data_IF_139754801320
#
_entry.id   IF_139754801320
#
_cell.length_a   1.000
_cell.length_b   1.000
_cell.length_c   1.000
_cell.angle_alpha   90.00
_cell.angle_beta   90.00
_cell.angle_gamma   90.00
#
_symmetry.space_group_name_H-M   'P 1'
#
loop_
_entity.id
_entity.type
_entity.pdbx_description
1 polymer ?
#
# COMPACT_ATOMS: atom_id res chain seq x y z
N UNK A 1 9.16 21.93 -1.90
CA UNK A 1 8.87 20.36 -2.19
C UNK A 1 10.32 19.84 -1.36
N UNK A 2 10.03 19.17 -0.14
CA UNK A 2 11.38 18.48 0.07
C UNK A 2 11.83 17.50 -0.24
N UNK A 3 13.16 17.22 -0.46
CA UNK A 3 13.88 16.08 -0.54
C UNK A 3 14.52 15.25 0.36
N UNK A 4 14.38 14.13 0.89
CA UNK A 4 14.47 12.79 1.61
C UNK A 4 15.96 12.42 1.22
N UNK A 5 17.17 12.47 1.59
CA UNK A 5 18.43 11.39 1.56
C UNK A 5 18.04 10.36 2.35
N UNK A 6 17.97 9.26 1.63
CA UNK A 6 17.36 7.86 2.67
C UNK A 6 18.61 6.87 1.96
N UNK A 7 18.51 6.02 3.17
CA UNK A 7 19.39 4.56 2.45
C UNK A 7 18.89 3.94 1.81
N UNK A 8 19.58 3.56 0.63
CA UNK A 8 19.13 2.58 0.15
C UNK A 8 19.39 0.89 0.49
N UNK A 9 18.27 0.21 -0.05
CA UNK A 9 17.59 -1.13 0.56
C UNK A 9 17.54 -1.70 -0.67
N UNK A 10 17.49 -3.32 -0.57
CA UNK A 10 17.21 -4.11 -1.36
C UNK A 10 15.70 -4.07 -1.83
N UNK A 11 15.15 -4.30 -2.97
CA UNK A 11 14.54 -4.61 -3.62
C UNK A 11 12.78 -4.95 -2.57
N UNK A 12 12.00 -3.85 -2.37
CA UNK A 12 10.97 -4.17 -1.43
C UNK A 12 10.94 -3.86 0.21
N UNK A 13 12.35 -3.20 -0.02
CA UNK A 13 12.65 -2.59 1.21
C UNK A 13 13.02 -1.44 1.28
N UNK A 14 11.96 -0.49 1.75
CA UNK A 14 12.17 1.42 1.65
C UNK A 14 13.39 1.81 2.77
N UNK A 15 14.02 1.02 3.62
CA UNK A 15 15.23 1.48 4.41
C UNK A 15 14.53 0.28 6.01
N UNK A 16 16.27 0.01 6.05
CA UNK A 16 15.83 -0.83 7.17
C UNK A 16 16.39 -0.15 8.68
N UNK A 17 16.78 1.32 8.37
CA UNK A 17 17.37 1.95 9.54
C UNK A 17 16.07 3.19 10.18
N UNK A 18 16.27 2.37 11.90
CA UNK A 18 14.84 3.79 12.71
C UNK A 18 15.62 4.76 11.96
N UNK A 19 16.80 5.44 11.89
CA UNK A 19 17.09 6.77 11.68
C UNK A 19 15.97 7.51 10.40
N UNK A 20 16.21 7.30 9.51
CA UNK A 20 15.59 7.66 8.30
C UNK A 20 13.57 7.13 8.25
N UNK A 21 13.28 6.28 9.12
CA UNK A 21 11.78 6.27 9.21
C UNK A 21 11.56 7.17 10.12
N UNK A 22 12.34 7.71 11.60
CA UNK A 22 11.95 8.89 12.24
C UNK A 22 11.56 10.00 11.06
N UNK A 23 12.30 10.71 9.98
CA UNK A 23 12.32 11.51 8.96
C UNK A 23 10.79 11.39 8.69
N UNK A 24 10.84 10.07 8.01
CA UNK A 24 9.46 9.77 7.24
C UNK A 24 8.33 9.54 7.73
N UNK A 25 8.20 9.29 8.75
CA UNK A 25 7.24 9.40 9.83
C UNK A 25 6.93 10.76 9.89
N UNK A 26 7.52 11.64 10.49
CA UNK A 26 7.93 13.55 10.58
C UNK A 26 7.45 14.16 9.21
N UNK A 27 7.61 14.14 8.36
CA UNK A 27 7.39 14.26 7.01
C UNK A 27 5.72 13.68 6.80
N UNK A 28 5.63 12.48 7.26
CA UNK A 28 4.22 12.39 6.94
C UNK A 28 2.82 12.75 7.79
N UNK A 29 3.66 12.54 9.19
CA UNK A 29 2.71 13.16 9.99
C UNK A 29 1.72 14.90 9.31
N UNK A 30 3.01 15.25 9.36
CA UNK A 30 2.75 16.86 8.97
C UNK A 30 2.32 17.11 7.56
N UNK A 31 2.33 15.72 6.88
CA UNK A 31 1.32 15.76 5.75
C UNK A 31 2.48 17.14 4.46
N UNK A 32 3.80 16.86 4.81
CA UNK A 32 4.58 17.66 3.82
C UNK A 32 5.25 16.86 2.79
N UNK A 33 5.00 17.30 1.44
CA UNK A 33 5.32 16.54 -0.18
C UNK A 33 6.73 16.73 0.31
N UNK A 34 7.46 15.56 -0.46
CA UNK A 34 8.38 14.81 -0.40
C UNK A 34 9.09 13.95 -1.09
N UNK A 35 10.05 14.21 -1.95
CA UNK A 35 10.85 12.95 -2.63
C UNK A 35 11.96 12.36 -2.23
N UNK A 36 12.07 11.13 -2.23
CA UNK A 36 13.46 10.13 -1.32
C UNK A 36 14.32 10.14 -2.51
N UNK A 37 15.13 10.44 -2.13
CA UNK A 37 16.63 9.82 -2.60
C UNK A 37 17.60 8.62 -2.06
N UNK A 38 17.29 7.72 -2.82
CA UNK A 38 18.22 6.00 -1.60
C UNK A 38 19.42 6.16 -2.47
N UNK A 39 20.40 6.51 -1.25
CA UNK A 39 21.99 6.51 -1.53
C UNK A 39 23.08 5.12 -0.68
N UNK A 40 23.65 4.70 -1.82
CA UNK A 40 24.34 3.56 -1.06
C UNK A 40 25.01 4.27 0.21
N UNK A 41 25.74 3.44 1.25
CA UNK A 41 26.66 3.99 2.43
C UNK A 41 28.04 4.59 1.94
N UNK A 42 28.47 3.99 0.99
CA UNK A 42 29.75 4.96 0.88
C UNK A 42 29.72 6.17 -0.38
N UNK A 43 28.50 6.59 -0.77
CA UNK A 43 28.14 7.50 -1.53
C UNK A 43 27.59 8.26 -0.79
N UNK A 44 26.75 8.36 0.51
CA UNK A 44 26.54 9.51 1.43
C UNK A 44 27.48 10.63 1.59
N UNK A 45 28.62 10.56 1.83
CA UNK A 45 29.84 11.65 2.00
C UNK A 45 29.95 12.45 0.74
N UNK A 46 29.91 11.14 -0.26
CA UNK A 46 30.53 12.42 -1.93
C UNK A 46 29.67 12.98 -2.12
N UNK A 47 28.11 12.36 -1.58
CA UNK A 47 26.99 13.60 -2.55
C UNK A 47 26.75 14.54 -1.51
N UNK A 48 27.04 14.38 -0.05
CA UNK A 48 26.62 15.45 0.39
C UNK A 48 27.51 17.05 0.44
N UNK A 49 28.55 16.38 0.83
CA UNK A 49 29.32 17.34 0.17
C UNK A 49 29.71 18.11 -1.30
N UNK A 50 29.23 17.31 -2.64
CA UNK A 50 28.64 18.08 -3.85
C UNK A 50 27.16 18.52 -3.00
N UNK A 51 26.11 18.63 -2.26
CA UNK A 51 25.28 18.98 -2.48
C UNK A 51 25.12 20.32 -0.89
N UNK A 52 26.37 20.46 -0.49
CA UNK A 52 26.44 21.64 0.69
C UNK A 52 25.35 21.32 1.78
N UNK A 53 25.37 19.84 1.99
CA UNK A 53 24.59 19.16 3.25
C UNK A 53 26.00 18.90 4.23
N UNK A 54 25.66 20.02 5.48
CA UNK A 54 27.05 19.54 6.38
C UNK A 54 26.69 18.19 7.23
N UNK A 55 27.93 17.56 7.36
CA UNK A 55 28.03 16.60 8.61
C UNK A 55 26.68 16.75 9.93
N UNK A 56 26.31 15.24 10.15
CA UNK A 56 25.53 15.58 11.14
C UNK A 56 26.43 15.26 12.54
N UNK A 57 27.39 14.69 12.65
CA UNK A 57 28.40 14.76 13.89
C UNK A 57 29.50 14.72 13.71
N UNK A 58 30.57 14.14 14.59
CA UNK A 58 32.06 13.85 14.54
C UNK A 58 32.26 12.46 14.39
N UNK A 59 33.29 11.94 13.85
CA UNK A 59 34.11 10.18 14.28
C UNK A 59 34.96 10.79 15.21
N UNK A 60 35.01 9.80 15.60
CA UNK A 60 35.91 9.93 17.51
C UNK A 60 37.71 10.21 16.94
N UNK A 61 38.20 10.30 15.75
CA UNK A 61 39.43 10.94 15.45
C UNK A 61 38.84 12.17 15.02
N UNK A 62 37.99 12.88 15.51
CA UNK A 62 37.41 14.14 14.55
C UNK A 62 37.09 14.52 13.98
N UNK A 63 36.80 13.98 12.54
CA UNK A 63 36.74 13.80 10.87
C UNK A 63 35.31 14.00 11.13
N UNK A 64 34.66 15.20 10.29
CA UNK A 64 32.90 15.01 9.56
C UNK A 64 32.86 13.51 9.74
N UNK A 65 31.30 13.34 10.42
CA UNK A 65 30.21 12.07 9.79
C UNK A 65 29.26 13.21 9.56
N UNK A 66 29.18 12.26 7.99
CA UNK A 66 27.49 12.29 6.75
C UNK A 66 27.05 11.05 7.33
N UNK A 67 25.37 11.57 7.56
CA UNK A 67 25.04 10.68 8.07
C UNK A 67 23.72 10.52 7.39
N UNK A 68 22.73 9.31 6.70
CA UNK A 68 21.22 9.72 6.36
C UNK A 68 20.37 9.52 7.79
N UNK A 69 19.13 9.92 8.30
CA UNK A 69 18.79 11.11 7.12
C UNK A 69 19.68 12.44 7.12
N UNK A 70 19.13 13.02 5.47
CA UNK A 70 19.16 14.44 5.62
C UNK A 70 18.10 15.00 4.88
N UNK A 71 17.99 16.36 5.20
CA UNK A 71 17.04 16.92 3.46
C UNK A 71 17.64 17.59 3.25
N UNK A 72 16.79 18.21 2.24
CA UNK A 72 16.97 19.70 1.39
C UNK A 72 15.59 19.90 1.22
N UNK A 73 15.08 21.24 2.10
CA UNK A 73 13.97 21.70 1.60
C UNK A 73 14.17 22.95 0.83
N UNK A 74 13.51 22.49 -0.53
CA UNK A 74 13.94 23.45 -1.36
C UNK A 74 12.81 24.94 -1.07
N UNK A 75 11.94 24.46 -0.58
CA UNK A 75 10.85 26.22 -0.14
C UNK A 75 12.20 27.06 0.21
N UNK A 76 12.98 26.76 1.24
CA UNK A 76 13.81 27.97 2.03
C UNK A 76 15.36 27.53 1.59
N UNK A 77 15.51 26.52 0.46
CA UNK A 77 16.93 26.12 0.02
C UNK A 77 17.77 25.34 1.46
N UNK A 78 17.23 25.52 2.45
CA UNK A 78 17.80 24.91 3.58
C UNK A 78 18.22 23.48 3.72
N UNK A 79 19.73 22.68 4.04
CA UNK A 79 19.97 21.63 4.49
C UNK A 79 20.01 21.52 5.64
N UNK A 80 19.46 20.26 5.86
CA UNK A 80 19.22 19.80 7.33
C UNK A 80 19.73 18.47 7.59
N UNK A 81 20.55 18.46 8.19
CA UNK A 81 20.80 16.71 8.41
C UNK A 81 20.30 16.42 10.44
N UNK A 82 20.72 15.16 10.92
CA UNK A 82 20.22 14.30 12.03
C UNK A 82 18.56 14.50 12.19
N UNK A 83 18.11 13.09 12.42
CA UNK A 83 17.00 12.92 12.45
C UNK A 83 15.70 14.00 13.34
N UNK A 84 16.70 14.62 14.74
CA UNK A 84 16.02 15.22 15.42
C UNK A 84 16.20 16.89 15.52
N UNK A 85 16.90 16.90 14.73
CA UNK A 85 17.32 18.34 13.89
C UNK A 85 16.13 18.60 12.80
N UNK A 86 16.08 17.69 12.33
CA UNK A 86 15.38 17.76 11.09
C UNK A 86 13.65 17.41 11.80
N UNK A 87 13.04 17.09 12.82
CA UNK A 87 11.97 17.58 12.99
C UNK A 87 12.07 18.57 13.92
N UNK A 88 12.90 19.75 14.69
CA UNK A 88 13.15 20.53 14.88
C UNK A 88 12.68 21.70 13.70
N UNK A 89 13.53 21.39 12.89
CA UNK A 89 13.55 22.64 11.73
C UNK A 89 12.28 22.30 11.00
N UNK A 90 11.48 21.18 10.87
CA UNK A 90 10.04 21.32 10.05
C UNK A 90 9.08 21.82 11.07
N UNK A 91 9.47 21.42 12.39
CA UNK A 91 7.91 22.48 13.60
C UNK A 91 8.16 23.71 13.33
N UNK A 92 9.32 24.52 13.35
CA UNK A 92 9.70 25.49 13.00
C UNK A 92 9.33 26.49 11.39
N UNK A 93 9.32 25.61 10.56
CA UNK A 93 9.55 25.94 9.42
C UNK A 93 8.36 25.87 8.89
N UNK A 94 7.26 24.80 9.30
CA UNK A 94 5.80 24.56 9.08
C UNK A 94 5.46 24.28 9.96
N UNK A 95 4.81 25.77 10.63
CA UNK A 95 4.22 25.50 12.41
C UNK A 95 2.64 25.10 11.98
N UNK A 96 2.48 25.10 10.76
CA UNK A 96 0.90 25.26 10.43
C UNK A 96 0.07 24.00 10.84
N UNK A 97 1.70 22.71 10.34
CA UNK A 97 1.39 21.33 10.34
C UNK A 97 1.54 20.73 12.18
N UNK A 98 0.90 19.73 12.38
CA UNK A 98 0.81 19.24 13.14
C UNK A 98 2.23 18.91 14.01
N UNK A 99 2.50 19.16 15.61
CA UNK A 99 3.66 19.79 16.14
C UNK A 99 4.26 18.28 16.43
N UNK A 100 5.70 17.61 16.46
CA UNK A 100 6.45 16.43 16.57
C UNK A 100 6.99 16.72 18.05
N UNK A 101 7.25 18.07 18.24
CA UNK A 101 8.18 18.46 19.67
C UNK A 101 7.54 19.17 19.85
N UNK A 102 6.60 19.09 21.24
CA UNK A 102 5.46 20.19 21.53
C UNK A 102 5.99 20.78 22.36
N UNK A 103 5.24 22.37 21.90
CA UNK A 103 5.84 23.64 23.00
C UNK A 103 6.12 23.37 24.36
N UNK A 104 6.85 23.36 25.21
CA UNK A 104 7.32 23.01 26.73
C UNK A 104 7.96 21.57 26.90
N UNK A 105 7.75 20.61 25.58
CA UNK A 105 8.28 19.50 25.71
C UNK A 105 9.79 18.98 25.11
N UNK A 106 10.51 20.25 24.50
CA UNK A 106 11.14 20.36 23.96
C UNK A 106 12.92 18.96 25.04
N UNK A 107 12.80 19.72 26.35
CA UNK A 107 13.78 19.06 27.12
C UNK A 107 13.64 17.22 26.73
N UNK A 108 12.78 17.06 27.45
CA UNK A 108 11.92 15.42 27.52
C UNK A 108 11.67 15.08 25.95
N UNK A 109 11.40 15.22 25.08
CA UNK A 109 11.36 14.49 23.98
C UNK A 109 13.15 14.64 23.48
N UNK A 110 14.30 15.75 23.75
CA UNK A 110 15.21 15.35 23.62
C UNK A 110 16.26 14.51 24.42
N UNK A 111 15.80 14.22 25.91
CA UNK A 111 16.23 13.29 26.63
C UNK A 111 15.51 11.79 26.79
N UNK A 112 13.96 11.77 26.26
CA UNK A 112 14.47 10.53 25.89
C UNK A 112 14.99 10.25 24.24
N UNK A 113 14.85 10.94 23.61
CA UNK A 113 15.63 10.13 22.44
C UNK A 113 17.35 10.02 22.30
N UNK A 114 18.01 11.08 23.41
CA UNK A 114 19.28 10.69 23.77
C UNK A 114 19.22 9.42 24.51
N UNK A 115 18.02 9.13 25.57
CA UNK A 115 18.16 7.79 26.73
C UNK A 115 17.71 6.36 25.81
N UNK A 116 16.86 6.72 24.85
CA UNK A 116 16.43 5.78 24.26
C UNK A 116 17.21 4.69 23.44
N UNK A 117 18.67 5.03 23.00
CA UNK A 117 19.17 4.18 21.82
C UNK A 117 20.02 3.39 23.42
N UNK A 118 20.78 4.22 24.20
CA UNK A 118 21.52 3.19 25.56
C UNK A 118 20.56 1.83 26.04
N UNK A 119 19.23 2.46 26.21
CA UNK A 119 18.27 1.68 26.49
C UNK A 119 18.35 0.26 25.31
N UNK A 120 18.08 0.62 23.94
CA UNK A 120 17.79 -0.51 23.52
C UNK A 120 19.50 -1.37 22.55
N UNK A 121 20.23 -0.56 23.58
CA UNK A 121 21.58 -1.42 23.22
C UNK A 121 22.10 -2.84 23.08
N UNK A 122 20.99 -3.72 24.17
CA UNK A 122 20.72 -4.95 24.23
C UNK A 122 20.21 -5.56 22.76
N UNK A 123 19.59 -5.10 22.17
CA UNK A 123 19.29 -4.95 21.11
C UNK A 123 20.31 -5.25 19.53
N UNK A 124 21.31 -4.81 19.66
CA UNK A 124 22.05 -4.47 18.36
C UNK A 124 22.92 -5.84 18.15
N UNK A 125 22.95 -6.91 18.92
CA UNK A 125 23.92 -8.52 18.89
C UNK A 125 22.85 -9.05 17.82
N UNK A 126 21.52 -8.60 18.11
CA UNK A 126 20.46 -9.47 17.18
C UNK A 126 19.73 -8.92 15.90
N UNK A 127 20.05 -7.65 16.18
CA UNK A 127 19.47 -6.69 14.53
C UNK A 127 21.16 -6.38 13.60
N UNK A 128 22.32 -6.05 14.37
CA UNK A 128 23.10 -5.98 13.12
C UNK A 128 23.71 -6.77 12.30
N UNK A 129 23.41 -8.28 12.23
CA UNK A 129 23.85 -9.06 11.69
C UNK A 129 23.03 -9.40 10.54
N UNK A 130 21.50 -9.38 10.97
CA UNK A 130 20.59 -9.13 9.73
C UNK A 130 20.21 -7.75 8.95
N UNK A 131 20.55 -6.77 9.14
CA UNK A 131 20.63 -5.43 8.96
C UNK A 131 21.00 -5.83 7.66
N UNK A 132 22.83 -6.54 7.36
CA UNK A 132 23.42 -6.17 5.97
C UNK A 132 22.49 -7.34 5.46
N UNK A 133 21.95 -7.99 5.46
CA UNK A 133 20.99 -9.04 4.21
C UNK A 133 19.83 -8.16 3.79
N UNK A 134 19.88 -6.99 4.63
CA UNK A 134 18.71 -5.97 3.96
C UNK A 134 19.06 -4.95 2.88
N UNK A 135 20.80 -4.86 2.54
CA UNK A 135 21.27 -3.88 2.46
C UNK A 135 21.77 -4.42 0.36
N UNK A 136 21.68 -3.81 -0.77
CA UNK A 136 22.58 -4.12 -1.35
C UNK A 136 24.13 -4.38 -1.54
N UNK A 137 25.21 -4.79 -2.60
CA UNK A 137 25.77 -5.58 -2.08
C UNK A 137 27.44 -4.27 -1.89
N UNK A 138 26.92 -3.27 -2.31
CA UNK A 138 28.21 -2.12 -2.17
C UNK A 138 28.28 -1.50 -0.80
N UNK A 139 26.78 -1.13 -0.10
CA UNK A 139 26.34 -1.18 0.82
C UNK A 139 26.20 -2.23 2.48
N UNK A 140 26.29 -3.48 1.57
CA UNK A 140 26.59 -4.35 2.77
C UNK A 140 28.09 -4.76 3.18
N UNK A 141 29.23 -4.39 2.08
CA UNK A 141 30.38 -4.69 2.54
C UNK A 141 30.30 -3.85 3.10
N UNK A 142 30.23 -2.60 2.90
CA UNK A 142 30.44 -1.33 3.46
C UNK A 142 30.00 -1.24 5.08
N UNK A 143 29.22 -1.90 5.10
CA UNK A 143 28.24 -1.69 6.66
C UNK A 143 29.26 -3.01 6.98
N UNK A 144 28.91 -3.92 6.78
CA UNK A 144 29.86 -4.61 7.87
C UNK A 144 31.30 -4.79 8.61
N UNK A 145 32.41 -4.06 7.12
CA UNK A 145 33.62 -3.52 7.87
C UNK A 145 33.26 -2.34 8.68
N UNK A 146 32.72 -1.49 8.31
CA UNK A 146 32.27 -0.30 9.19
C UNK A 146 31.74 -0.30 10.77
N UNK A 147 30.93 -1.50 11.02
CA UNK A 147 30.26 -1.89 11.96
C UNK A 147 31.53 -2.76 12.93
N UNK A 148 31.90 -3.41 11.86
CA UNK A 148 32.79 -4.99 12.60
C UNK A 148 34.16 -3.67 13.55
N UNK A 149 34.16 -2.58 12.60
CA UNK A 149 35.92 -1.71 13.43
C UNK A 149 34.93 -1.20 14.52
N UNK A 150 34.04 -0.54 14.28
CA UNK A 150 33.16 0.27 15.78
C UNK A 150 32.98 -0.61 16.37
N UNK A 151 32.33 -1.43 16.71
CA UNK A 151 32.23 -2.78 17.92
C UNK A 151 33.27 -3.81 18.03
N UNK A 152 34.11 -3.63 17.62
CA UNK A 152 35.31 -4.22 17.63
C UNK A 152 35.00 -5.92 17.33
N UNK A 153 34.25 -6.21 16.76
CA UNK A 153 34.30 -7.56 16.44
C UNK A 153 33.35 -7.95 15.15
N UNK A 154 33.66 -9.09 14.55
CA UNK A 154 33.26 -9.32 13.12
C UNK A 154 31.61 -9.27 13.02
N UNK A 155 30.59 -8.34 12.63
CA UNK A 155 29.41 -8.08 12.92
C UNK A 155 28.61 -9.50 12.47
N UNK A 156 29.04 -10.10 11.36
CA UNK A 156 27.88 -11.32 11.65
C UNK A 156 27.81 -12.29 12.49
N UNK A 157 29.24 -12.44 13.51
CA UNK A 157 29.51 -13.57 14.54
C UNK A 157 29.08 -13.24 15.94
N UNK A 158 28.82 -11.56 15.54
CA UNK A 158 28.13 -10.89 16.96
C UNK A 158 26.75 -11.32 17.91
N UNK A 159 26.41 -12.18 17.04
CA UNK A 159 25.23 -12.55 17.56
C UNK A 159 25.36 -13.92 18.85
N UNK A 160 24.99 -13.91 20.41
CA UNK A 160 24.99 -14.61 20.98
C UNK A 160 24.55 -16.07 20.85
N UNK A 161 25.29 -16.75 21.32
CA UNK A 161 25.24 -17.85 20.94
C UNK A 161 24.33 -18.89 22.56
N UNK A 162 23.67 -20.43 22.00
CA UNK A 162 23.88 -21.35 23.50
C UNK A 162 23.17 -20.36 24.72
N UNK A 163 23.28 -20.91 26.03
CA UNK A 163 23.03 -20.05 26.68
C UNK A 163 23.27 -18.64 27.31
N UNK A 164 24.32 -18.24 26.12
CA UNK A 164 24.81 -16.99 26.19
C UNK A 164 23.71 -15.99 25.21
N UNK A 165 22.71 -16.67 24.07
CA UNK A 165 22.21 -16.09 23.65
C UNK A 165 20.57 -16.07 24.61
N UNK A 166 20.15 -16.96 25.30
CA UNK A 166 18.82 -16.89 26.02
C UNK A 166 19.15 -15.76 26.97
N UNK A 167 20.30 -15.78 28.10
CA UNK A 167 21.07 -14.43 28.84
C UNK A 167 20.72 -13.13 28.20
N UNK A 168 20.99 -13.01 27.04
CA UNK A 168 20.99 -11.65 25.59
C UNK A 168 19.21 -11.38 25.86
N UNK A 169 19.10 -12.07 25.05
CA UNK A 169 17.57 -12.23 25.15
C UNK A 169 16.67 -11.51 25.89
N UNK A 170 16.54 -12.05 27.35
CA UNK A 170 16.29 -11.45 28.48
C UNK A 170 16.59 -9.94 28.59
N UNK A 171 17.92 -9.62 28.48
CA UNK A 171 18.22 -8.33 28.33
C UNK A 171 17.24 -7.43 27.33
N UNK A 172 16.84 -7.85 26.03
CA UNK A 172 15.88 -7.26 25.50
C UNK A 172 14.54 -6.66 25.69
N UNK A 173 13.94 -8.49 26.20
CA UNK A 173 12.60 -8.13 26.99
C UNK A 173 12.75 -7.17 28.23
N UNK A 174 13.42 -7.25 29.02
CA UNK A 174 13.68 -6.01 30.38
C UNK A 174 13.71 -4.64 29.97
N UNK A 175 14.21 -4.69 28.20
CA UNK A 175 14.54 -3.23 27.91
C UNK A 175 13.28 -2.70 27.47
N UNK A 176 12.42 -4.03 26.84
CA UNK A 176 11.07 -3.57 26.24
C UNK A 176 10.04 -3.14 27.81
N UNK A 177 10.20 -4.21 28.44
CA UNK A 177 9.80 -3.72 29.66
C UNK A 177 9.82 -2.48 30.63
N UNK A 178 11.25 -2.04 30.51
CA UNK A 178 11.19 -0.47 30.54
C UNK A 178 10.74 0.43 29.82
N UNK A 179 10.70 0.26 28.61
CA UNK A 179 9.82 1.18 27.71
C UNK A 179 8.74 1.06 27.95
N UNK A 180 7.94 -0.18 28.53
CA UNK A 180 6.57 -0.01 28.72
C UNK A 180 6.04 0.36 30.07
N UNK A 181 7.36 0.63 30.41
CA UNK A 181 7.00 1.19 32.46
C UNK A 181 6.81 2.40 32.07
N UNK A 182 7.60 2.80 31.13
CA UNK A 182 7.74 4.51 30.92
C UNK A 182 6.03 4.73 29.36
N UNK A 183 6.00 4.18 29.09
CA UNK A 183 4.65 4.40 28.09
C UNK A 183 3.42 4.24 29.19
N UNK A 184 3.67 3.55 30.04
CA UNK A 184 2.29 2.96 30.71
C UNK A 184 2.31 4.35 32.04
N UNK A 185 2.96 5.36 31.87
CA UNK A 185 2.43 6.56 32.72
C UNK A 185 1.60 7.74 31.95
N UNK A 186 1.15 6.96 30.63
CA UNK A 186 0.72 7.70 29.69
C UNK A 186 -0.87 7.36 29.42
N UNK A 187 -1.68 8.26 29.93
CA UNK A 187 -3.21 7.40 29.66
C UNK A 187 -3.73 7.24 28.68
N UNK A 188 -2.67 7.19 27.36
CA UNK A 188 -3.12 7.03 25.57
C UNK A 188 -2.32 5.93 25.39
N UNK A 189 -2.56 5.45 23.88
CA UNK A 189 -1.54 5.03 23.24
C UNK A 189 -0.36 5.49 23.05
N UNK A 190 0.13 6.76 23.13
CA UNK A 190 0.99 7.53 22.86
C UNK A 190 1.91 7.74 24.01
N UNK A 191 3.30 8.49 24.05
CA UNK A 191 3.91 8.85 25.16
C UNK A 191 3.11 10.24 25.92
N UNK A 192 2.70 10.63 24.89
CA UNK A 192 1.66 12.27 25.59
C UNK A 192 0.00 12.27 25.15
N UNK A 193 -0.31 10.87 25.68
CA UNK A 193 -1.93 10.51 25.32
C UNK A 193 -2.05 10.47 24.35
N UNK A 194 -2.99 10.74 23.62
CA UNK A 194 -3.18 10.83 22.82
C UNK A 194 -3.14 11.97 21.21
N UNK A 195 -1.56 12.22 21.93
CA UNK A 195 -0.81 13.54 21.38
C UNK A 195 0.33 12.51 20.32
N UNK A 196 0.34 12.31 19.21
CA UNK A 196 1.67 11.48 18.95
C UNK A 196 2.70 12.76 18.81
N UNK A 197 3.97 12.14 18.89
CA UNK A 197 5.32 13.19 19.40
C UNK A 197 6.23 12.60 18.66
N UNK A 198 7.72 12.83 18.54
CA UNK A 198 8.81 12.26 18.02
C UNK A 198 8.99 11.57 18.85
N UNK A 199 8.81 11.42 20.07
CA UNK A 199 9.28 10.19 20.74
C UNK A 199 8.59 8.79 20.54
N UNK A 200 7.48 9.10 20.07
CA UNK A 200 6.33 7.72 19.53
C UNK A 200 7.30 7.41 18.16
N UNK A 201 7.96 8.32 17.51
CA UNK A 201 8.05 8.07 15.75
C UNK A 201 9.76 7.19 16.01
N UNK A 202 10.39 7.52 17.38
CA UNK A 202 11.91 6.60 17.43
C UNK A 202 11.03 5.44 18.04
N UNK A 203 10.43 5.09 18.84
CA UNK A 203 9.51 3.83 19.09
C UNK A 203 9.56 3.18 17.66
N UNK A 204 8.41 3.80 17.12
CA UNK A 204 7.90 2.50 15.85
C UNK A 204 8.93 2.88 14.58
N UNK A 205 9.96 3.49 14.90
CA UNK A 205 10.68 3.67 13.68
C UNK A 205 12.08 2.55 13.90
N UNK A 206 12.27 2.30 15.30
CA UNK A 206 13.15 0.87 16.13
C UNK A 206 12.38 0.19 15.97
N UNK A 207 11.64 -0.65 15.95
CA UNK A 207 10.03 -1.46 15.43
C UNK A 207 10.31 -1.95 14.11
N UNK A 208 10.57 -0.53 13.18
CA UNK A 208 10.47 -0.87 11.92
C UNK A 208 11.83 -1.67 11.28
N UNK A 209 12.96 -0.96 12.00
CA UNK A 209 14.37 -1.66 11.79
C UNK A 209 14.04 -3.34 12.19
N UNK A 210 13.69 -3.31 13.29
CA UNK A 210 13.87 -4.71 13.94
C UNK A 210 13.27 -5.55 12.52
N UNK A 211 11.84 -5.26 12.43
CA UNK A 211 11.10 -6.08 11.70
C UNK A 211 11.86 -6.42 10.36
N UNK A 212 12.57 -5.03 9.61
CA UNK A 212 12.83 -5.40 8.74
C UNK A 212 14.42 -6.34 9.10
N UNK A 213 15.32 -6.31 9.99
CA UNK A 213 16.48 -6.98 10.05
C UNK A 213 16.12 -8.66 10.68
N UNK A 214 14.88 -8.71 11.87
CA UNK A 214 14.82 -10.05 11.87
C UNK A 214 13.43 -10.91 11.15
N UNK A 215 13.18 -10.05 10.41
CA UNK A 215 11.71 -10.58 9.88
C UNK A 215 11.03 -11.37 10.42
N UNK A 216 9.69 -10.56 9.39
CA UNK A 216 8.36 -11.16 10.00
C UNK A 216 8.26 -12.44 10.20
N UNK A 217 8.74 -13.62 10.13
CA UNK A 217 8.61 -15.14 10.16
C UNK A 217 9.72 -15.37 11.99
N UNK A 218 10.54 -14.35 11.81
CA UNK A 218 11.80 -15.01 13.01
C UNK A 218 10.68 -14.94 14.34
N UNK A 219 11.25 -15.96 15.09
CA UNK A 219 11.03 -15.76 16.65
C UNK A 219 11.51 -14.71 17.34
N UNK A 220 12.25 -14.01 17.13
CA UNK A 220 12.31 -12.90 18.11
C UNK A 220 11.39 -11.96 17.23
N UNK A 221 11.14 -11.39 16.12
CA UNK A 221 10.17 -10.87 15.68
C UNK A 221 8.74 -10.67 16.45
N UNK A 222 8.60 -12.55 16.45
CA UNK A 222 7.04 -12.71 16.94
C UNK A 222 6.75 -12.47 18.55
N UNK A 223 7.77 -12.49 18.98
CA UNK A 223 8.16 -12.32 20.65
C UNK A 223 7.93 -11.09 21.06
N UNK A 224 8.55 -10.03 20.41
CA UNK A 224 8.51 -8.58 20.38
C UNK A 224 7.02 -7.84 20.19
N UNK A 225 6.31 -9.12 19.23
CA UNK A 225 4.95 -8.26 19.32
C UNK A 225 4.04 -9.16 20.44
N UNK A 226 4.19 -9.72 21.15
CA UNK A 226 3.33 -10.57 21.88
C UNK A 226 3.74 -9.86 23.27
N UNK A 227 4.95 -9.34 23.56
CA UNK A 227 5.35 -8.86 25.04
C UNK A 227 4.40 -7.90 25.16
N UNK A 228 4.53 -7.48 26.51
CA UNK A 228 3.71 -6.31 27.42
C UNK A 228 2.41 -6.26 27.09
N UNK A 229 1.86 -8.15 27.00
CA UNK A 229 0.17 -8.09 26.34
C UNK A 229 -0.20 -7.59 25.10
N UNK A 230 1.23 -8.08 24.19
CA UNK A 230 1.08 -7.26 22.50
C UNK A 230 1.28 -6.02 22.53
N UNK A 231 1.32 -4.95 23.74
CA UNK A 231 1.44 -3.82 23.67
C UNK A 231 2.10 -2.88 22.63
N UNK A 232 3.40 -3.37 21.54
CA UNK A 232 4.27 -3.08 20.80
C UNK A 232 3.44 -3.41 19.70
N UNK A 233 2.74 -4.32 19.24
CA UNK A 233 1.76 -4.54 18.11
C UNK A 233 0.53 -3.57 17.91
N UNK A 234 0.24 -3.23 19.26
CA UNK A 234 -1.27 -2.21 19.31
C UNK A 234 -0.04 -1.03 19.14
N UNK A 235 1.10 -0.73 19.65
CA UNK A 235 1.35 0.95 19.67
C UNK A 235 1.84 1.29 18.14
N UNK A 236 2.17 0.36 17.48
CA UNK A 236 2.41 -0.17 15.45
C UNK A 236 0.93 0.45 15.27
N UNK A 237 0.11 -0.66 15.18
CA UNK A 237 -1.58 -0.52 14.30
C UNK A 237 -1.53 1.04 14.92
N UNK A 238 -1.97 1.74 16.06
CA UNK A 238 -2.18 2.76 16.54
C UNK A 238 -1.44 3.66 15.70
N UNK A 239 -0.61 3.78 15.68
CA UNK A 239 0.56 5.03 14.64
C UNK A 239 -0.06 4.89 13.50
N UNK A 240 -0.19 3.51 12.70
CA UNK A 240 -0.01 3.62 11.47
C UNK A 240 -1.57 3.55 10.71
N UNK A 241 -2.46 2.57 11.58
CA UNK A 241 -3.71 2.68 10.97
C UNK A 241 -4.49 3.46 11.82
N UNK A 242 -4.42 3.55 12.69
CA UNK A 242 -4.96 4.15 13.59
C UNK A 242 -5.46 5.87 13.94
N UNK A 243 -4.21 6.50 13.12
CA UNK A 243 -4.08 8.01 13.60
C UNK A 243 -4.67 8.85 12.18
N UNK A 244 -5.39 9.38 12.05
CA UNK A 244 -6.16 10.16 10.96
C UNK A 244 -5.08 10.71 9.88
N UNK A 245 -3.61 11.12 10.84
CA UNK A 245 -2.81 12.09 10.17
C UNK A 245 -2.02 11.20 9.04
N UNK A 246 -1.30 10.30 9.94
CA UNK A 246 -0.77 8.86 9.29
C UNK A 246 -1.24 7.82 8.41
N UNK A 247 -2.51 7.68 8.56
CA UNK A 247 -3.39 7.04 8.15
C UNK A 247 -3.86 7.85 6.79
N UNK A 248 -3.68 8.92 6.55
CA UNK A 248 -3.55 10.38 5.72
C UNK A 248 -2.36 10.00 5.14
N UNK A 249 -1.17 9.65 5.75
CA UNK A 249 -0.03 9.55 4.56
C UNK A 249 -0.11 8.70 3.63
N UNK A 250 -1.77 7.47 4.20
CA UNK A 250 -2.06 6.82 2.44
C UNK A 250 -2.86 7.78 2.13
N UNK A 251 -3.19 9.03 2.18
CA UNK A 251 -3.56 10.09 1.93
C UNK A 251 -2.79 11.09 0.71
N UNK A 252 -1.50 11.05 0.70
CA UNK A 252 -0.74 11.18 -0.13
C UNK A 252 -0.80 10.23 -1.21
N UNK A 253 -1.38 8.92 -1.53
CA UNK A 253 -1.98 8.46 -2.42
C UNK A 253 -3.10 9.02 -2.67
N UNK A 254 -3.46 9.34 -3.90
CA UNK A 254 -4.89 9.66 -4.63
C UNK A 254 -5.08 8.99 -5.65
N UNK A 255 -6.22 8.12 -5.90
CA UNK A 255 -5.94 7.89 -7.20
C UNK A 255 -7.42 8.25 -7.72
N UNK A 256 -6.83 8.88 -9.36
CA UNK A 256 -8.21 9.30 -10.07
C UNK A 256 -8.79 8.14 -10.61
N UNK A 257 -9.75 7.88 -10.30
CA UNK A 257 -10.49 6.95 -11.03
C UNK A 257 -11.59 7.46 -12.05
N UNK A 258 -11.42 6.65 -13.19
CA UNK A 258 -12.16 7.31 -14.06
C UNK A 258 -13.25 5.72 -14.23
N UNK A 259 -14.51 6.55 -14.31
CA UNK A 259 -15.69 5.62 -14.23
C UNK A 259 -16.72 6.35 -14.89
N UNK A 260 -17.80 5.47 -15.57
CA UNK A 260 -18.69 5.87 -16.55
C UNK A 260 -19.98 6.34 -16.10
N UNK A 261 -20.66 7.24 -16.23
CA UNK A 261 -21.81 8.05 -15.85
C UNK A 261 -22.53 7.24 -15.84
N UNK A 262 -23.33 6.93 -14.54
CA UNK A 262 -25.28 6.46 -14.48
C UNK A 262 -25.79 7.07 -14.34
N UNK A 263 -27.45 7.07 -14.56
CA UNK A 263 -28.17 7.78 -14.10
C UNK A 263 -28.10 7.88 -13.22
N UNK A 264 -28.58 9.04 -12.20
CA UNK A 264 -29.07 9.59 -10.87
C UNK A 264 -29.69 8.82 -9.39
N UNK A 265 -29.05 8.82 -8.68
CA UNK A 265 -29.15 7.87 -7.94
C UNK A 265 -28.55 6.45 -7.88
N UNK A 266 -27.88 6.02 -9.42
CA UNK A 266 -27.27 4.90 -9.37
C UNK A 266 -25.40 4.74 -8.99
N UNK A 267 -25.38 4.30 -8.72
CA UNK A 267 -23.56 4.96 -8.06
C UNK A 267 -22.61 3.84 -8.98
N UNK A 268 -22.86 2.74 -9.81
CA UNK A 268 -21.98 2.72 -10.84
C UNK A 268 -23.01 1.61 -11.81
N UNK A 269 -22.84 1.33 -12.82
CA UNK A 269 -22.92 0.39 -13.91
C UNK A 269 -22.57 -1.13 -12.83
N UNK A 270 -23.61 -2.29 -13.59
CA UNK A 270 -23.56 -3.72 -12.90
C UNK A 270 -22.24 -4.12 -13.06
N UNK A 271 -22.28 -4.87 -12.54
CA UNK A 271 -20.57 -6.35 -12.89
C UNK A 271 -18.69 -6.00 -12.87
N UNK A 272 -18.75 -4.85 -13.92
CA UNK A 272 -17.47 -4.66 -14.47
C UNK A 272 -16.61 -3.33 -13.83
N UNK A 273 -17.51 -2.63 -13.81
CA UNK A 273 -16.63 -0.76 -13.34
C UNK A 273 -16.65 -1.03 -11.79
N UNK A 274 -17.84 -1.85 -11.07
CA UNK A 274 -16.79 -2.24 -9.37
C UNK A 274 -15.77 -3.05 -9.19
N UNK A 275 -15.52 -3.52 -10.10
CA UNK A 275 -14.06 -4.42 -9.92
C UNK A 275 -13.20 -3.38 -9.49
N UNK A 276 -12.87 -2.38 -10.06
CA UNK A 276 -11.39 -1.68 -9.61
C UNK A 276 -11.75 -0.96 -8.76
N UNK A 277 -13.02 0.11 -8.49
CA UNK A 277 -13.39 0.44 -6.75
C UNK A 277 -13.50 -0.44 -6.09
N UNK A 278 -13.91 -1.49 -6.42
CA UNK A 278 -13.69 -2.83 -4.45
C UNK A 278 -12.02 -3.43 -4.83
N UNK A 279 -11.25 -3.21 -5.53
CA UNK A 279 -10.40 -3.36 -5.34
C UNK A 279 -9.48 -2.08 -4.83
N UNK A 280 -9.71 -0.81 -4.91
CA UNK A 280 -9.59 0.15 -4.40
C UNK A 280 -9.88 -0.02 -2.99
N UNK A 281 -10.96 0.22 -2.89
CA UNK A 281 -11.60 -0.28 -1.27
C UNK A 281 -11.44 -1.11 -0.35
N UNK A 282 -10.87 -2.50 -1.08
CA UNK A 282 -10.53 -3.13 -0.37
C UNK A 282 -8.86 -2.90 -0.12
N UNK A 283 -7.95 -2.84 -0.62
CA UNK A 283 -6.73 -2.16 -0.47
C UNK A 283 -6.67 -1.29 0.45
N UNK A 284 -8.12 -0.26 0.75
CA UNK A 284 -8.27 1.20 1.49
C UNK A 284 -7.53 2.09 1.02
N UNK A 285 -7.29 2.17 -0.48
CA UNK A 285 -6.38 3.41 -0.94
C UNK A 285 -7.83 4.01 -1.19
N UNK A 286 -7.45 5.50 -0.83
CA UNK A 286 -8.04 6.72 -1.29
C UNK A 286 -8.53 7.21 -2.96
N UNK A 287 -9.68 7.71 -3.45
CA UNK A 287 -9.59 7.77 -4.64
C UNK A 287 -10.54 8.59 -5.06
N UNK A 288 -10.41 9.50 -5.99
CA UNK A 288 -11.73 10.50 -6.80
C UNK A 288 -12.28 9.80 -7.84
N UNK A 289 -13.28 9.49 -7.78
CA UNK A 289 -14.06 9.27 -9.25
C UNK A 289 -14.41 9.96 -9.91
N UNK A 290 -13.78 10.39 -11.42
CA UNK A 290 -14.46 10.91 -12.55
C UNK A 290 -15.20 10.76 -13.48
N UNK A 291 -16.34 11.24 -13.16
CA UNK A 291 -17.42 10.44 -14.08
C UNK A 291 -17.40 10.83 -15.86
N UNK A 292 -17.38 9.87 -16.65
CA UNK A 292 -17.01 9.97 -18.06
C UNK A 292 -17.96 10.10 -18.45
N UNK A 293 -18.75 10.62 -19.69
CA UNK A 293 -19.51 10.19 -20.74
C UNK A 293 -18.74 8.86 -21.70
N UNK A 294 -19.65 7.77 -22.02
CA UNK A 294 -19.69 7.27 -23.45
C UNK A 294 -18.62 7.70 -24.25
N UNK A 295 -19.32 8.67 -24.86
CA UNK A 295 -19.00 9.50 -26.26
C UNK A 295 -16.99 10.21 -25.48
N UNK A 296 -17.21 10.47 -24.48
CA UNK A 296 -15.98 11.71 -24.25
C UNK A 296 -15.39 10.49 -24.07
N UNK A 297 -14.82 9.61 -23.95
CA UNK A 297 -13.93 8.79 -23.08
C UNK A 297 -12.68 8.53 -24.01
N UNK A 298 -12.57 8.25 -25.57
CA UNK A 298 -11.46 8.63 -26.23
C UNK A 298 -10.75 9.95 -25.92
N UNK A 299 -11.79 10.66 -26.52
CA UNK A 299 -11.21 12.15 -26.06
C UNK A 299 -10.64 12.34 -24.68
N UNK A 300 -10.94 12.27 -23.88
CA UNK A 300 -10.57 12.56 -22.47
C UNK A 300 -9.21 11.75 -22.47
N UNK A 301 -8.98 10.46 -22.46
CA UNK A 301 -8.14 9.61 -22.14
C UNK A 301 -7.11 10.25 -23.67
N UNK A 302 -7.20 10.42 -24.94
CA UNK A 302 -5.86 11.34 -25.23
C UNK A 302 -5.95 12.50 -24.78
N UNK A 303 -6.43 13.34 -24.36
CA UNK A 303 -6.38 14.42 -23.31
C UNK A 303 -4.93 14.68 -22.03
N UNK A 304 -5.40 13.53 -21.20
CA UNK A 304 -4.92 12.78 -20.17
C UNK A 304 -3.41 11.87 -20.15
N UNK A 305 -3.45 11.29 -21.94
CA UNK A 305 -2.20 10.92 -21.80
C UNK A 305 -2.05 9.14 -21.55
N UNK A 306 -3.83 8.52 -21.63
CA UNK A 306 -4.07 7.62 -20.57
C UNK A 306 -3.91 6.35 -22.01
N UNK A 307 -3.43 5.53 -22.10
CA UNK A 307 -3.19 4.80 -22.89
C UNK A 307 -4.47 4.34 -23.75
N UNK A 308 -4.39 3.74 -25.21
CA UNK A 308 -5.55 2.39 -25.42
C UNK A 308 -5.21 1.21 -24.32
N UNK A 309 -6.72 0.90 -24.05
CA UNK A 309 -7.07 -0.49 -23.61
C UNK A 309 -6.75 -1.68 -23.99
N UNK A 310 -6.91 -1.75 -25.62
CA UNK A 310 -6.58 -2.63 -26.54
C UNK A 310 -7.02 -1.85 -28.26
N UNK A 311 -6.90 -2.94 -29.06
CA UNK A 311 -6.95 -2.46 -30.89
C UNK A 311 -8.25 -3.08 -31.44
N UNK A 312 -8.78 -2.69 -32.13
CA UNK A 312 -9.91 -2.97 -32.45
C UNK A 312 -9.91 -4.12 -33.92
N UNK A 313 -10.60 -4.51 -34.20
CA UNK A 313 -10.57 -5.58 -35.24
C UNK A 313 -10.06 -5.01 -36.74
N UNK A 314 -10.40 -3.71 -36.69
CA UNK A 314 -10.17 -2.44 -37.80
C UNK A 314 -8.50 -2.16 -37.50
N UNK A 315 -7.67 -2.51 -36.56
CA UNK A 315 -6.46 -1.71 -36.24
C UNK A 315 -6.32 -0.44 -35.26
N UNK A 316 -7.69 0.34 -35.32
CA UNK A 316 -7.81 1.64 -34.25
C UNK A 316 -7.41 1.36 -33.12
N UNK A 317 -6.62 2.16 -32.14
CA UNK A 317 -6.77 2.08 -30.70
C UNK A 317 -8.52 1.81 -29.79
N UNK A 318 -8.53 0.89 -28.97
CA UNK A 318 -9.81 0.96 -28.38
C UNK A 318 -9.52 1.57 -27.18
N UNK A 319 -10.22 2.89 -26.60
CA UNK A 319 -10.12 3.29 -25.17
C UNK A 319 -11.22 2.42 -24.47
N UNK A 320 -11.33 2.25 -23.01
CA UNK A 320 -12.39 1.33 -22.17
C UNK A 320 -12.10 1.99 -20.92
N UNK A 321 -12.93 2.95 -20.23
CA UNK A 321 -12.88 2.68 -18.57
C UNK A 321 -12.94 1.13 -18.25
N UNK A 322 -12.70 1.03 -17.08
CA UNK A 322 -11.99 1.54 -15.97
C UNK A 322 -10.83 1.86 -16.36
N UNK A 323 -10.13 2.86 -15.80
CA UNK A 323 -8.74 3.60 -15.79
C UNK A 323 -8.42 4.17 -14.50
N UNK A 324 -7.26 3.83 -14.26
CA UNK A 324 -7.07 5.05 -13.25
C UNK A 324 -5.74 6.23 -13.43
N UNK A 325 -5.19 7.06 -12.97
CA UNK A 325 -4.26 7.45 -12.78
C UNK A 325 -3.84 7.48 -11.15
N UNK A 326 -2.33 7.25 -11.07
CA UNK A 326 -2.27 7.06 -9.81
C UNK A 326 -1.17 8.63 -9.91
N UNK A 327 -2.11 9.15 -8.67
CA UNK A 327 -1.28 11.10 -8.25
C UNK A 327 -0.18 11.02 -8.13
N UNK A 328 0.32 10.16 -7.08
CA UNK A 328 2.01 9.94 -6.92
C UNK A 328 2.66 9.57 -7.79
N UNK A 329 2.50 8.65 -8.82
CA UNK A 329 3.97 8.50 -9.64
C UNK A 329 3.39 9.38 -11.01
N UNK A 330 2.14 9.49 -10.98
CA UNK A 330 1.70 10.03 -12.47
C UNK A 330 1.29 9.03 -13.79
N UNK A 331 1.24 7.60 -13.42
CA UNK A 331 1.20 6.92 -13.81
C UNK A 331 0.13 6.04 -14.37
N UNK A 332 -0.54 6.02 -15.56
CA UNK A 332 -1.87 5.62 -15.90
C UNK A 332 -1.91 4.32 -16.18
N UNK A 333 -2.82 3.74 -15.58
CA UNK A 333 -3.05 2.06 -16.15
C UNK A 333 -4.51 1.83 -16.67
N UNK A 334 -4.78 0.84 -17.44
CA UNK A 334 -6.02 0.88 -17.94
C UNK A 334 -5.80 -0.76 -18.18
N UNK A 335 -6.63 -1.17 -18.10
CA UNK A 335 -7.09 -3.08 -18.16
C UNK A 335 -7.81 -3.13 -16.16
N UNK A 336 -8.54 -3.53 -15.82
CA UNK A 336 -9.23 -4.09 -14.93
C UNK A 336 -7.71 -4.88 -14.17
N UNK A 337 -7.45 -6.17 -14.77
CA UNK A 337 -7.11 -6.89 -13.86
C UNK A 337 -5.28 -5.93 -13.59
N UNK A 338 -4.90 -5.02 -14.64
CA UNK A 338 -3.17 -4.74 -14.85
C UNK A 338 -3.75 -3.51 -13.63
N UNK A 339 -4.74 -3.02 -13.39
CA UNK A 339 -4.85 -2.18 -12.64
C UNK A 339 -4.59 -3.03 -11.06
N UNK A 340 -5.38 -4.05 -10.61
CA UNK A 340 -4.99 -4.62 -9.28
C UNK A 340 -3.74 -5.51 -9.35
N UNK A 341 -2.52 -5.45 -10.49
CA UNK A 341 -1.14 -5.74 -10.53
C UNK A 341 -0.86 -4.71 -10.26
N UNK A 342 -0.58 -4.22 -10.47
CA UNK A 342 -0.19 -2.38 -10.68
C UNK A 342 -0.08 -2.11 -9.24
N UNK A 343 -1.93 -1.82 -8.57
CA UNK A 343 -1.55 -1.62 -6.99
C UNK A 343 -0.92 -2.49 -5.94
N UNK A 344 -1.30 -3.59 -6.08
CA UNK A 344 -0.64 -4.41 -5.39
C UNK A 344 1.00 -4.43 -5.29
N UNK A 345 1.78 -4.05 -6.51
CA UNK A 345 2.81 -4.08 -6.72
C UNK A 345 3.39 -2.39 -5.87
N UNK A 346 2.67 -1.74 -6.39
CA UNK A 346 3.19 -0.18 -5.89
C UNK A 346 2.65 -0.03 -4.48
N UNK A 347 1.17 -0.49 -3.63
CA UNK A 347 1.02 -0.36 -2.86
C UNK A 347 1.48 -1.72 -1.65
N UNK A 348 2.30 -2.39 -1.60
CA UNK A 348 2.28 -3.77 -1.21
C UNK A 348 2.21 -3.44 0.74
N UNK A 349 2.12 -2.28 1.10
CA UNK A 349 1.18 -2.06 2.82
C UNK A 349 -0.01 -2.45 2.74
N UNK A 350 -0.86 -2.00 1.91
CA UNK A 350 -2.20 -2.36 1.77
C UNK A 350 -2.31 -4.46 1.79
N UNK A 351 -3.68 -4.04 2.22
CA UNK A 351 -3.94 -5.32 1.71
C UNK A 351 -4.16 -6.22 0.26
N UNK A 352 -3.22 -7.06 0.14
CA UNK A 352 -2.77 -7.47 -1.34
C UNK A 352 -3.96 -8.22 -1.98
N UNK A 353 -4.55 -7.91 -3.06
CA UNK A 353 -6.07 -8.61 -3.85
C UNK A 353 -5.14 -9.69 -4.37
N UNK A 354 -4.19 -10.10 -5.13
CA UNK A 354 -3.56 -11.18 -5.68
C UNK A 354 -2.52 -11.45 -4.77
N UNK A 355 -2.79 -12.84 -4.35
CA UNK A 355 -1.99 -13.38 -2.97
C UNK A 355 -0.64 -14.16 -3.82
N UNK A 356 1.01 -13.65 -3.11
CA UNK A 356 2.18 -14.05 -3.50
C UNK A 356 1.99 -15.37 -3.92
N UNK A 357 2.52 -15.84 -5.12
CA UNK A 357 2.70 -16.86 -5.84
C UNK A 357 1.40 -17.70 -6.47
N UNK A 358 0.37 -16.72 -6.29
CA UNK A 358 -0.52 -17.05 -6.87
C UNK A 358 -0.90 -16.81 -8.72
N UNK A 359 -0.33 -15.32 -9.09
CA UNK A 359 -0.68 -14.84 -10.10
C UNK A 359 -0.68 -15.62 -11.01
N UNK A 360 -0.05 -16.74 -11.54
CA UNK A 360 -0.63 -18.16 -12.54
C UNK A 360 -1.88 -18.32 -12.46
N UNK A 361 -2.00 -19.18 -11.44
CA UNK A 361 -3.65 -19.53 -11.01
C UNK A 361 -4.86 -18.47 -11.18
N UNK A 362 -4.34 -17.13 -10.53
CA UNK A 362 -5.06 -15.81 -10.97
C UNK A 362 -5.37 -15.83 -12.49
N UNK A 363 -4.77 -15.85 -13.39
CA UNK A 363 -4.50 -15.51 -14.67
C UNK A 363 -5.07 -16.66 -15.52
N UNK A 364 -5.30 -17.89 -15.19
CA UNK A 364 -5.82 -18.61 -15.80
C UNK A 364 -7.22 -19.00 -15.18
N UNK A 365 -7.80 -18.61 -13.85
CA UNK A 365 -8.91 -18.19 -13.12
C UNK A 365 -9.73 -17.17 -13.92
N UNK A 366 -8.95 -16.29 -14.17
CA UNK A 366 -9.40 -15.03 -15.45
C UNK A 366 -9.87 -15.56 -16.41
N UNK A 367 -9.36 -16.32 -17.27
CA UNK A 367 -8.97 -16.23 -18.70
C UNK A 367 -10.55 -17.35 -18.82
N UNK A 368 -10.82 -18.76 -17.94
CA UNK A 368 -11.68 -19.44 -17.77
C UNK A 368 -12.98 -19.05 -17.50
N UNK A 369 -12.85 -17.57 -16.49
CA UNK A 369 -14.16 -17.28 -16.04
C UNK A 369 -14.79 -16.20 -17.01
N UNK A 370 -14.06 -15.41 -17.77
CA UNK A 370 -14.51 -14.73 -19.03
C UNK A 370 -14.86 -16.01 -20.38
N UNK A 371 -14.25 -16.91 -20.84
CA UNK A 371 -14.92 -17.82 -21.37
C UNK A 371 -16.40 -18.30 -21.02
N UNK A 372 -16.09 -18.46 -20.10
CA UNK A 372 -17.72 -19.05 -18.99
C UNK A 372 -18.90 -17.54 -19.49
N UNK A 373 -18.16 -16.20 -19.22
CA UNK A 373 -19.28 -15.72 -19.39
C UNK A 373 -19.58 -15.01 -20.42
N UNK A 374 -18.70 -15.39 -21.68
CA UNK A 374 -19.27 -15.20 -23.09
C UNK A 374 -20.72 -15.34 -23.25
N UNK A 375 -21.55 -16.30 -23.11
CA UNK A 375 -22.42 -16.85 -23.89
C UNK A 375 -23.92 -16.18 -23.17
N UNK A 376 -23.51 -15.46 -21.86
CA UNK A 376 -24.43 -14.50 -20.97
C UNK A 376 -24.62 -12.69 -21.74
N UNK A 377 -23.64 -12.30 -22.18
CA UNK A 377 -23.67 -11.11 -22.77
C UNK A 377 -24.74 -10.47 -23.63
N UNK A 378 -25.07 -11.56 -24.30
CA UNK A 378 -26.14 -11.29 -25.51
C UNK A 378 -27.90 -10.75 -24.67
N UNK A 379 -27.91 -11.16 -22.98
CA UNK A 379 -28.47 -10.85 -22.27
C UNK A 379 -28.28 -9.67 -21.64
N UNK A 380 -27.50 -9.13 -20.77
CA UNK A 380 -26.56 -8.45 -20.20
C UNK A 380 -26.59 -6.91 -21.27
N UNK A 381 -26.09 -7.06 -22.54
CA UNK A 381 -25.97 -5.96 -23.39
C UNK A 381 -26.94 -5.00 -23.22
N UNK A 382 -28.31 -5.17 -23.31
CA UNK A 382 -29.28 -4.38 -23.42
C UNK A 382 -29.66 -4.01 -22.16
N UNK A 383 -29.69 -5.16 -20.99
CA UNK A 383 -29.65 -4.77 -19.49
C UNK A 383 -29.16 -3.06 -19.38
N UNK A 384 -27.79 -3.10 -20.12
CA UNK A 384 -26.86 -1.78 -20.05
C UNK A 384 -27.53 -0.52 -20.25
N UNK A 385 -28.68 -0.27 -20.86
CA UNK A 385 -29.55 1.11 -20.83
C UNK A 385 -30.35 1.11 -20.16
N UNK A 386 -30.55 0.59 -19.12
CA UNK A 386 -31.20 1.18 -17.90
C UNK A 386 -30.57 1.73 -17.28
N UNK A 387 -29.13 1.82 -16.99
CA UNK A 387 -28.24 1.68 -15.90
C UNK A 387 -27.60 2.88 -16.28
N UNK A 388 -27.54 3.39 -17.80
CA UNK A 388 -26.35 4.50 -17.80
C UNK A 388 -27.09 5.96 -18.21
N UNK A 389 -27.17 6.89 -18.03
CA UNK A 389 -27.51 8.11 -18.16
C UNK A 389 -27.91 8.42 -20.00
N UNK A 390 -29.06 9.34 -19.92
CA UNK A 390 -29.42 9.59 -21.29
C UNK A 390 -28.46 9.47 -22.59
N UNK A 391 -26.93 10.33 -22.34
CA UNK A 391 -26.37 10.71 -23.26
C UNK A 391 -25.07 9.05 -23.28
N UNK A 392 -25.52 8.72 -22.81
CA UNK A 392 -24.45 7.78 -22.32
C UNK A 392 -25.53 6.70 -23.39
N UNK A 393 -26.50 6.36 -22.60
CA UNK A 393 -27.25 5.30 -23.19
C UNK A 393 -27.61 5.55 -24.86
N UNK A 394 -27.69 6.70 -25.39
CA UNK A 394 -27.80 6.73 -26.93
C UNK A 394 -26.98 6.01 -27.94
N UNK A 395 -25.55 6.96 -27.21
CA UNK A 395 -24.01 6.13 -27.42
C UNK A 395 -24.14 4.85 -27.62
N UNK A 396 -24.44 4.21 -26.61
CA UNK A 396 -24.23 3.01 -26.57
C UNK A 396 -25.18 2.29 -27.42
N UNK A 397 -26.37 2.81 -27.22
CA UNK A 397 -27.38 1.64 -28.07
C UNK A 397 -26.78 1.75 -29.64
N UNK A 398 -26.89 3.29 -29.88
CA UNK A 398 -26.24 3.23 -31.45
C UNK A 398 -25.15 2.47 -32.05
N UNK A 399 -23.74 2.26 -31.15
CA UNK A 399 -22.43 2.11 -31.35
C UNK A 399 -22.66 0.54 -31.49
N UNK A 400 -23.36 -0.20 -30.53
CA UNK A 400 -23.09 -1.96 -30.12
C UNK A 400 -24.65 -2.53 -31.27
N UNK A 401 -25.54 -1.34 -31.22
CA UNK A 401 -26.54 -1.89 -32.65
C UNK A 401 -25.53 -2.12 -33.93
N UNK A 402 -24.62 -0.71 -34.22
CA UNK A 402 -23.78 -1.22 -35.51
C UNK A 402 -22.72 -2.23 -35.30
N UNK A 403 -22.09 -1.98 -34.23
CA UNK A 403 -21.13 -3.08 -34.27
C UNK A 403 -21.75 -4.38 -34.09
N UNK A 404 -23.06 -4.99 -34.09
CA UNK A 404 -23.63 -6.28 -33.60
C UNK A 404 -24.82 -6.26 -35.02
N UNK A 405 -24.73 -5.48 -36.08
CA UNK A 405 -26.15 -4.89 -37.03
C UNK A 405 -27.18 -5.87 -36.15
N UNK A 406 -27.66 -5.74 -35.28
CA UNK A 406 -28.80 -5.61 -34.80
C UNK A 406 -29.09 -4.74 -33.60
N UNK A 407 -30.45 -3.92 -33.23
CA UNK A 407 -31.13 -3.24 -31.88
C UNK A 407 -30.61 -4.15 -30.77
N UNK A 408 -30.04 -3.43 -30.04
CA UNK A 408 -29.95 -4.12 -28.28
C UNK A 408 -31.25 -4.30 -28.22
N UNK A 409 -32.19 -3.79 -28.50
CA UNK A 409 -34.02 -3.92 -27.51
C UNK A 409 -34.22 -5.31 -28.20
N UNK A 410 -33.79 -5.95 -29.25
CA UNK A 410 -34.09 -7.20 -29.87
C UNK A 410 -33.48 -8.10 -29.80
N UNK A 411 -32.21 -7.83 -28.71
CA UNK A 411 -31.29 -9.22 -28.24
C UNK A 411 -32.31 -10.12 -27.16
N UNK A 412 -31.46 -11.27 -27.37
CA UNK A 412 -31.85 -12.49 -26.11
C UNK A 412 -33.35 -12.41 -25.65
N UNK A 413 -34.25 -12.45 -26.21
CA UNK A 413 -35.51 -12.72 -26.50
C UNK A 413 -36.07 -14.30 -26.35
N UNK A 414 -37.60 -14.52 -25.62
CA UNK A 414 -38.38 -15.73 -26.31
C UNK A 414 -37.06 -16.37 -25.97
N UNK A 415 -37.18 -17.75 -26.45
CA UNK A 415 -36.68 -18.81 -26.72
C UNK A 415 -35.19 -19.01 -26.69
N UNK A 416 -34.36 -17.53 -27.11
CA UNK A 416 -32.99 -17.31 -27.42
C UNK A 416 -32.28 -16.89 -25.76
N UNK A 417 -33.15 -16.03 -25.32
CA UNK A 417 -33.36 -15.89 -23.68
C UNK A 417 -33.19 -17.23 -22.58
N UNK A 418 -34.03 -17.79 -23.27
CA UNK A 418 -33.86 -19.13 -22.19
C UNK A 418 -32.85 -20.26 -22.46
N UNK A 419 -32.58 -20.09 -24.05
CA UNK A 419 -31.03 -21.09 -23.93
C UNK A 419 -29.86 -20.65 -23.44
N UNK A 420 -29.64 -19.31 -23.54
CA UNK A 420 -28.68 -18.71 -22.74
C UNK A 420 -29.01 -18.67 -21.21
N UNK A 421 -29.77 -18.53 -20.82
CA UNK A 421 -29.85 -18.95 -19.19
C UNK A 421 -29.65 -20.41 -18.89
N UNK A 422 -29.97 -21.46 -19.58
CA UNK A 422 -29.54 -22.66 -19.54
C UNK A 422 -27.87 -22.50 -19.65
N UNK A 423 -27.51 -22.16 -20.78
CA UNK A 423 -25.86 -21.99 -20.58
C UNK A 423 -25.38 -21.37 -19.22
N UNK A 424 -25.78 -20.17 -19.25
CA UNK A 424 -25.46 -19.50 -17.56
C UNK A 424 -25.74 -20.37 -16.27
N UNK A 425 -26.49 -21.53 -16.15
CA UNK A 425 -26.75 -22.42 -15.04
C UNK A 425 -25.47 -23.20 -15.07
N UNK A 426 -25.30 -23.73 -16.32
CA UNK A 426 -24.09 -24.37 -16.36
C UNK A 426 -22.51 -23.78 -15.58
N UNK A 427 -22.26 -22.53 -16.15
CA UNK A 427 -21.54 -21.26 -14.89
C UNK A 427 -21.59 -21.17 -13.90
N UNK A 428 -23.31 -21.07 -13.57
CA UNK A 428 -23.06 -20.88 -12.05
C UNK A 428 -22.80 -22.59 -11.10
N UNK A 429 -23.29 -23.73 -12.36
CA UNK A 429 -23.03 -24.90 -11.22
C UNK A 429 -21.04 -25.27 -11.28
N UNK A 430 -20.41 -24.68 -12.45
CA UNK A 430 -18.92 -24.81 -12.55
C UNK A 430 -18.13 -24.03 -10.99
N UNK A 431 -19.13 -22.98 -11.27
CA UNK A 431 -18.39 -22.18 -9.85
C UNK A 431 -19.19 -22.15 -8.67
N UNK A 432 -20.37 -22.79 -8.51
CA UNK A 432 -20.13 -23.61 -7.32
C UNK A 432 -19.59 -24.65 -7.01
N UNK A 433 -19.96 -25.12 -7.64
CA UNK A 433 -18.59 -27.13 -7.63
C UNK A 433 -17.18 -26.48 -7.39
N UNK A 434 -16.38 -25.45 -7.25
CA UNK A 434 -14.87 -24.65 -7.30
C UNK A 434 -15.55 -23.87 -5.81
N UNK A 435 -16.35 -23.20 -5.53
CA UNK A 435 -16.51 -22.61 -3.88
C UNK A 435 -16.92 -23.83 -2.71
N UNK A 436 -17.37 -25.20 -3.34
CA UNK A 436 -18.06 -25.96 -2.41
C UNK A 436 -16.45 -26.86 -1.84
N UNK A 437 -15.26 -26.57 -2.40
CA UNK A 437 -14.05 -27.17 -2.01
C UNK A 437 -13.24 -26.62 -1.34
N UNK A 438 -13.43 -25.10 -1.36
CA UNK A 438 -12.90 -23.89 -0.10
C UNK A 438 -13.86 -24.12 1.31
N UNK A 439 -13.14 -23.41 2.12
CA UNK A 439 -13.48 -23.40 3.65
C UNK A 439 -13.66 -21.98 3.99
N UNK A 440 -14.51 -21.41 3.47
CA UNK A 440 -15.20 -19.94 3.61
C UNK A 440 -15.96 -19.76 2.54
N UNK A 441 -16.62 -18.34 2.31
CA UNK A 441 -17.78 -17.64 1.37
C UNK A 441 -16.91 -17.26 0.23
N UNK A 442 -15.59 -17.41 -0.04
CA UNK A 442 -14.83 -16.98 -1.24
C UNK A 442 -14.36 -17.87 -2.03
N UNK A 443 -13.55 -17.83 -2.70
CA UNK A 443 -12.80 -18.97 -3.46
C UNK A 443 -10.97 -18.90 -2.62
N UNK A 444 -10.96 -18.48 -2.07
CA UNK A 444 -9.87 -18.25 -1.25
C UNK A 444 -10.36 -18.60 0.16
N UNK A 445 -11.38 -18.74 0.41
CA UNK A 445 -11.82 -19.38 2.17
C UNK A 445 -12.65 -18.06 2.93
N UNK A 446 -11.74 -17.20 3.70
CA UNK A 446 -11.99 -16.20 4.43
C UNK A 446 -11.56 -14.70 3.51
N UNK A 447 -10.39 -15.12 2.14
CA UNK A 447 -10.07 -13.75 1.98
C UNK A 447 -10.51 -13.83 0.73
N UNK A 448 -10.54 -12.65 -0.05
CA UNK A 448 -11.01 -12.10 -1.42
C UNK A 448 -10.07 -12.32 -2.52
N UNK A 449 -9.85 -13.28 -3.60
CA UNK A 449 -9.32 -13.99 -4.56
C UNK A 449 -9.09 -13.38 -5.55
N UNK A 450 -9.79 -12.33 -5.78
CA UNK A 450 -9.98 -12.11 -7.48
C UNK A 450 -10.75 -10.89 -7.57
N UNK A 451 -10.71 -9.57 -8.10
CA UNK A 451 -11.72 -8.62 -8.44
C UNK A 451 -12.75 -9.37 -9.10
N UNK A 452 -12.90 -9.89 -9.96
CA UNK A 452 -14.08 -10.54 -10.93
C UNK A 452 -14.73 -11.29 -9.76
N UNK A 453 -14.62 -11.59 -9.05
CA UNK A 453 -15.42 -12.64 -7.75
C UNK A 453 -16.11 -11.86 -7.23
N UNK A 454 -15.93 -10.07 -7.40
CA UNK A 454 -16.66 -9.23 -6.05
C UNK A 454 -18.23 -9.15 -6.84
N UNK A 455 -18.36 -9.63 -8.28
CA UNK A 455 -19.35 -9.60 -8.59
C UNK A 455 -20.24 -10.32 -8.42
N UNK A 456 -20.19 -11.49 -7.73
CA UNK A 456 -21.18 -12.66 -7.51
C UNK A 456 -20.98 -12.99 -6.00
N UNK A 457 -21.68 -11.35 -5.31
CA UNK A 457 -21.29 -11.46 -3.47
C UNK A 457 -22.98 -11.80 -3.21
N UNK A 458 -23.71 -12.73 -4.18
CA UNK A 458 -24.97 -13.20 -3.60
C UNK A 458 -24.60 -14.10 -2.90
N UNK A 459 -25.28 -14.72 -2.02
CA UNK A 459 -25.42 -16.44 -0.95
C UNK A 459 -25.87 -17.28 -1.96
N UNK A 460 -25.23 -18.12 -1.48
CA UNK A 460 -26.05 -19.65 -2.20
C UNK A 460 -27.85 -19.71 -2.80
N UNK A 461 -28.02 -19.04 -1.92
CA UNK A 461 -29.69 -18.37 -1.83
C UNK A 461 -30.39 -17.40 -2.75
N UNK A 462 -29.25 -16.65 -2.66
CA UNK A 462 -29.71 -15.40 -3.49
C UNK A 462 -29.45 -15.59 -5.34
N UNK A 463 -28.53 -16.21 -5.42
CA UNK A 463 -28.55 -17.14 -6.87
C UNK A 463 -29.08 -18.07 -7.23
N UNK A 464 -29.51 -19.01 -6.58
CA UNK A 464 -30.82 -19.75 -7.13
C UNK A 464 -32.06 -19.27 -7.50
N UNK A 465 -32.65 -18.05 -6.78
CA UNK A 465 -33.19 -17.25 -6.28
C UNK A 465 -33.87 -16.28 -7.50
N UNK A 466 -32.10 -16.08 -8.45
CA UNK A 466 -32.32 -15.20 -9.94
C UNK A 466 -32.22 -15.96 -10.63
N UNK A 467 -32.01 -17.31 -10.83
CA UNK A 467 -32.07 -18.50 -11.60
C UNK A 467 -33.66 -18.59 -11.91
N UNK A 468 -34.10 -18.87 -10.83
CA UNK A 468 -35.73 -19.29 -10.67
C UNK A 468 -36.76 -18.23 -11.16
N UNK A 469 -36.25 -16.63 -10.86
CA UNK A 469 -36.62 -15.69 -11.41
C UNK A 469 -36.81 -15.39 -13.04
N UNK A 470 -35.23 -15.91 -13.04
CA UNK A 470 -35.23 -15.71 -14.41
C UNK A 470 -35.79 -16.38 -15.67
N UNK A 471 -35.93 -17.76 -15.27
CA UNK A 471 -37.08 -18.67 -15.71
C UNK A 471 -38.54 -18.56 -15.90
N UNK A 472 -39.05 -17.80 -15.30
CA UNK A 472 -40.76 -17.11 -14.78
C UNK A 472 -40.76 -15.86 -15.82
N UNK A 473 -39.41 -15.54 -16.51
CA UNK A 473 -39.84 -14.31 -17.07
C UNK A 473 -40.05 -12.59 -16.24
N UNK A 474 -39.93 -12.87 -15.09
CA UNK A 474 -40.47 -11.95 -13.90
C UNK A 474 -38.93 -10.90 -13.40
N UNK A 475 -38.10 -11.18 -14.17
CA UNK A 475 -37.04 -10.21 -13.97
C UNK A 475 -37.20 -8.70 -15.28
N UNK A 476 -37.26 -7.70 -14.71
CA UNK A 476 -36.92 -6.74 -15.15
C UNK A 476 -36.20 -5.87 -15.03
#
# INVERSE_FOLDING_TARGET
MITLYDLAAKEGIKTASPNPWKTRYVLNYKNLPYKTVPLEFPDIEPEFKKLGIPPSTTKPDGAPHYTSPSIIDHATNTPVTDSYKIAEYLDKAYPETPQVIPKGAEALQAAFHDQFWPLMGPVFPFLLPGAAATLNPVSAEYFIRARSEQFGVPILEMAPKGDARVEAWKKVEAAFDTLNGWLSKSPGPFFMGETITFADFVVASALKGLKACLTENSEEWKSIMVWNNGRWKAFLESLEIGHPQLSQCLTQIMITFYDIAAKEGIKSLGETVPLNRYVLNYKKLPYKTVALEYPDIESQFKKLDIPPSAVKPDGLPLYTSPSIIDEPTKKSITDSYKIAEYLDEMYPETPRVIPKGAEALQAAFYDQFWQLMQPIFPVMLPSVLSILNPVSAEYFDRTRTTWLGKPLKDMAKGEERIEIWKKAENLFDALNGWLSKGTGPFLWGTRLLSPILLSLQYSRESRLVWVKRARSGKMQ
#
